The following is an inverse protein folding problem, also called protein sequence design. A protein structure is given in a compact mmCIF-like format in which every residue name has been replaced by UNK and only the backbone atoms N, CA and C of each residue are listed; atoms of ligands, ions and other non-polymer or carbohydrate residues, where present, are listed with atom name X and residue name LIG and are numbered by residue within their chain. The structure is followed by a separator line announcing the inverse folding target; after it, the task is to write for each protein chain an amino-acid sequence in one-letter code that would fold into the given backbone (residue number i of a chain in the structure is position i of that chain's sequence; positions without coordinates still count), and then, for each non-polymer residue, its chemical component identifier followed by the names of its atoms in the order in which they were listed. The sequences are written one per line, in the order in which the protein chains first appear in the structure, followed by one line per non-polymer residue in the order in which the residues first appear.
data_IF_976087717626
#
_entry.id   IF_976087717626
#
_cell.length_a   1.000
_cell.length_b   1.000
_cell.length_c   1.000
_cell.angle_alpha   90.00
_cell.angle_beta   90.00
_cell.angle_gamma   90.00
#
_symmetry.space_group_name_H-M   'P 1'
#
loop_
_entity.id
_entity.type
_entity.pdbx_description
1 polymer ?
#
# COMPACT_ATOMS: atom_id res chain seq x y z
N UNK A 1 -16.55 18.51 -20.87
CA UNK A 1 -17.25 17.75 -20.27
C UNK A 1 -18.38 18.82 -19.16
N UNK A 2 -19.79 18.15 -19.11
CA UNK A 2 -20.57 18.70 -18.52
C UNK A 2 -20.47 17.67 -17.34
N UNK A 3 -20.69 18.77 -16.13
CA UNK A 3 -20.42 17.87 -14.19
C UNK A 3 -21.55 17.10 -14.25
N UNK A 4 -21.48 16.20 -13.69
CA UNK A 4 -22.37 14.97 -13.22
C UNK A 4 -23.95 16.02 -12.53
N UNK A 5 -23.48 17.04 -11.93
CA UNK A 5 -24.61 17.75 -11.56
C UNK A 5 -25.54 19.24 -12.50
N UNK A 6 -25.06 19.05 -14.00
CA UNK A 6 -24.80 20.11 -14.86
C UNK A 6 -25.90 19.14 -15.65
N UNK A 7 -25.76 17.56 -15.64
CA UNK A 7 -26.46 16.57 -16.03
C UNK A 7 -27.67 16.14 -15.74
N UNK A 8 -27.29 16.31 -14.01
CA UNK A 8 -28.89 16.10 -13.32
C UNK A 8 -29.35 17.57 -12.98
N UNK A 9 -29.85 18.75 -13.48
CA UNK A 9 -30.33 19.80 -13.49
C UNK A 9 -30.73 19.78 -15.01
N UNK A 10 -30.20 19.45 -15.89
CA UNK A 10 -30.87 18.97 -16.99
C UNK A 10 -31.23 18.27 -17.11
N UNK A 11 -31.18 17.13 -16.67
CA UNK A 11 -32.19 16.13 -17.10
C UNK A 11 -33.47 16.25 -15.83
N UNK A 12 -33.55 17.07 -15.18
CA UNK A 12 -34.59 17.32 -13.86
C UNK A 12 -35.57 18.40 -14.26
N UNK A 13 -34.70 19.47 -14.45
CA UNK A 13 -35.14 21.24 -14.71
C UNK A 13 -35.92 21.96 -13.18
N UNK A 14 -36.81 22.21 -13.41
CA UNK A 14 -37.64 22.88 -12.06
C UNK A 14 -38.61 21.69 -11.69
N UNK A 15 -38.86 21.18 -12.34
CA UNK A 15 -40.03 20.06 -11.80
C UNK A 15 -39.71 18.85 -10.87
N UNK A 16 -41.06 19.44 -10.52
CA UNK A 16 -41.37 18.23 -8.97
C UNK A 16 -41.42 16.70 -9.24
N UNK A 17 -40.60 16.26 -8.53
CA UNK A 17 -39.38 14.82 -9.13
C UNK A 17 -40.93 13.69 -8.89
N UNK A 18 -41.15 13.26 -10.09
CA UNK A 18 -42.62 12.35 -10.34
C UNK A 18 -41.74 10.83 -9.83
N UNK A 19 -43.04 9.86 -9.98
CA UNK A 19 -42.38 8.68 -9.21
C UNK A 19 -41.81 8.07 -10.27
N UNK A 20 -42.21 8.37 -11.99
CA UNK A 20 -41.43 7.98 -13.19
C UNK A 20 -40.20 8.14 -13.25
N UNK A 21 -39.68 9.37 -12.77
CA UNK A 21 -38.23 10.23 -13.09
C UNK A 21 -37.60 9.31 -11.91
N UNK A 22 -38.24 9.22 -10.95
CA UNK A 22 -37.10 8.34 -9.94
C UNK A 22 -36.93 6.99 -10.28
N UNK A 23 -37.58 6.64 -11.23
CA UNK A 23 -37.94 4.77 -11.48
C UNK A 23 -36.97 4.58 -12.76
N UNK A 24 -36.97 5.82 -13.35
CA UNK A 24 -36.15 6.44 -14.64
C UNK A 24 -34.93 6.34 -13.73
N UNK A 25 -34.64 7.03 -12.94
CA UNK A 25 -33.26 7.38 -12.33
C UNK A 25 -32.38 5.86 -11.55
N UNK A 26 -33.16 5.39 -10.85
CA UNK A 26 -33.06 4.28 -10.24
C UNK A 26 -32.59 3.23 -11.28
N UNK A 27 -33.66 3.01 -12.31
CA UNK A 27 -33.02 2.26 -13.42
C UNK A 27 -31.51 2.30 -14.12
N UNK A 28 -30.91 3.63 -14.39
CA UNK A 28 -29.86 4.13 -14.80
C UNK A 28 -28.51 4.10 -13.50
N UNK A 29 -28.90 4.33 -12.35
CA UNK A 29 -27.98 4.48 -11.76
C UNK A 29 -27.72 3.03 -10.70
N UNK A 30 -28.85 2.25 -10.42
CA UNK A 30 -28.60 1.34 -10.03
C UNK A 30 -27.83 0.64 -9.20
N UNK A 31 -26.38 0.15 -10.16
CA UNK A 31 -25.17 -0.23 -9.77
C UNK A 31 -24.24 1.33 -8.46
N UNK A 32 -24.43 2.04 -9.16
CA UNK A 32 -23.81 3.48 -8.33
C UNK A 32 -24.61 3.41 -6.41
N UNK A 33 -25.81 3.11 -7.07
CA UNK A 33 -26.84 3.33 -5.62
C UNK A 33 -26.60 2.03 -4.87
N UNK A 34 -26.03 0.93 -5.12
CA UNK A 34 -25.60 -0.22 -4.51
C UNK A 34 -24.75 0.01 -3.76
N UNK A 35 -23.79 0.92 -4.65
CA UNK A 35 -22.36 0.95 -4.12
C UNK A 35 -22.92 1.66 -2.58
N UNK A 36 -23.16 2.93 -3.06
CA UNK A 36 -23.68 3.91 -1.99
C UNK A 36 -24.51 3.29 -0.83
N UNK A 37 -25.44 2.02 -0.83
CA UNK A 37 -26.14 1.87 -0.06
C UNK A 37 -25.43 0.68 0.88
N UNK A 38 -24.30 -0.06 0.29
CA UNK A 38 -23.34 -1.17 0.75
C UNK A 38 -22.39 0.00 1.70
N UNK A 39 -21.98 1.06 1.12
CA UNK A 39 -20.91 2.00 2.03
C UNK A 39 -21.61 2.75 3.23
N UNK A 40 -22.73 2.93 3.08
CA UNK A 40 -23.99 3.65 3.76
C UNK A 40 -23.92 2.72 4.83
N UNK A 41 -23.98 1.31 4.80
CA UNK A 41 -24.42 0.67 5.60
C UNK A 41 -23.35 0.37 6.04
N UNK A 42 -21.97 0.10 5.69
CA UNK A 42 -21.07 -0.08 6.26
C UNK A 42 -20.33 1.15 7.35
N UNK A 43 -20.90 2.36 7.00
CA UNK A 43 -20.88 3.22 7.70
C UNK A 43 -21.75 3.47 9.01
N UNK A 44 -22.57 2.90 8.95
CA UNK A 44 -23.68 3.12 9.96
C UNK A 44 -23.04 1.98 10.90
N UNK A 45 -23.01 0.66 10.33
CA UNK A 45 -22.28 -0.77 11.22
C UNK A 45 -20.70 0.00 12.38
N UNK A 46 -19.93 1.11 11.53
CA UNK A 46 -18.73 1.35 12.05
C UNK A 46 -18.86 3.25 12.90
N UNK A 47 -19.98 3.54 12.36
CA UNK A 47 -19.96 4.92 13.61
C UNK A 47 -21.11 4.78 14.62
N UNK A 48 -22.05 3.63 14.38
CA UNK A 48 -23.02 3.75 15.57
C UNK A 48 -22.45 3.50 16.94
N UNK A 49 -22.51 4.28 17.48
CA UNK A 49 -22.06 4.55 19.04
C UNK A 49 -20.59 4.04 19.14
N UNK A 50 -19.76 4.78 18.31
CA UNK A 50 -18.73 4.34 18.25
C UNK A 50 -17.50 4.44 19.77
N UNK A 51 -18.21 5.28 20.28
CA UNK A 51 -17.79 5.88 22.17
C UNK A 51 -18.27 4.85 23.35
N UNK A 52 -19.19 3.87 23.05
CA UNK A 52 -19.68 3.27 24.12
C UNK A 52 -18.80 2.55 24.87
N UNK A 53 -17.72 2.09 24.19
CA UNK A 53 -16.87 1.04 25.01
C UNK A 53 -15.99 1.78 25.93
N UNK A 54 -15.29 1.25 27.08
CA UNK A 54 -14.25 1.99 27.64
C UNK A 54 -13.25 1.14 26.73
N UNK A 55 -11.88 2.53 27.01
CA UNK A 55 -10.52 2.80 26.70
C UNK A 55 -10.11 1.42 26.42
N UNK A 56 -9.36 0.62 25.71
CA UNK A 56 -8.75 -0.74 26.29
C UNK A 56 -7.57 -0.31 26.49
N UNK A 57 -6.64 -1.22 26.95
CA UNK A 57 -4.97 -0.90 27.24
C UNK A 57 -4.13 -0.51 25.90
N UNK A 58 -4.27 -1.35 25.08
CA UNK A 58 -3.90 -1.38 23.67
C UNK A 58 -4.22 0.18 22.59
N UNK A 59 -4.93 0.60 23.29
CA UNK A 59 -5.72 1.98 22.76
C UNK A 59 -5.43 3.04 23.42
N UNK A 60 -4.95 3.22 24.65
CA UNK A 60 -4.85 4.33 25.51
C UNK A 60 -3.55 4.65 25.15
N UNK A 61 -2.55 3.74 24.66
CA UNK A 61 -1.20 4.40 24.40
C UNK A 61 -1.18 5.23 23.20
N UNK A 62 -1.38 4.54 22.04
CA UNK A 62 -1.88 5.24 20.76
C UNK A 62 -2.34 6.81 21.13
N UNK A 63 -3.80 6.45 21.64
CA UNK A 63 -4.66 8.01 22.22
C UNK A 63 -3.30 8.79 23.08
N UNK A 64 -2.90 8.46 23.90
CA UNK A 64 -2.07 9.44 24.58
C UNK A 64 -1.10 9.67 23.87
N UNK A 65 -0.37 9.10 22.99
CA UNK A 65 0.42 9.84 21.80
C UNK A 65 -0.18 10.72 20.90
N UNK A 66 -1.45 10.31 20.27
CA UNK A 66 -2.26 11.55 19.85
C UNK A 66 -2.29 12.42 20.42
N UNK A 67 -3.14 12.00 21.81
CA UNK A 67 -2.72 13.84 22.59
C UNK A 67 -1.86 14.25 23.08
N UNK A 68 -1.01 13.66 23.52
CA UNK A 68 0.25 14.35 23.62
C UNK A 68 0.62 15.61 22.10
N UNK A 69 0.61 14.87 21.00
CA UNK A 69 0.76 16.00 19.89
C UNK A 69 -0.24 17.12 19.82
N UNK A 70 -1.83 16.66 20.37
CA UNK A 70 -2.38 18.07 20.12
C UNK A 70 -1.93 18.95 21.52
N UNK A 71 -1.19 18.52 22.18
CA UNK A 71 -1.06 19.20 23.42
C UNK A 71 0.99 20.23 22.74
N UNK A 72 1.20 20.30 21.95
CA UNK A 72 2.32 20.63 20.85
C UNK A 72 3.64 20.03 21.80
N UNK A 73 3.11 18.73 22.15
CA UNK A 73 4.21 17.70 22.52
C UNK A 73 5.53 17.21 21.27
N UNK A 74 6.77 16.81 21.38
CA UNK A 74 7.16 16.95 20.23
C UNK A 74 7.16 15.05 20.41
N UNK A 75 6.90 15.07 19.18
CA UNK A 75 6.65 13.30 18.78
C UNK A 75 8.20 12.89 18.38
N UNK A 76 8.32 11.57 19.26
CA UNK A 76 9.83 10.87 19.18
C UNK A 76 9.32 9.52 19.23
N UNK A 77 9.97 9.26 17.35
CA UNK A 77 9.95 7.65 17.05
C UNK A 77 10.59 7.01 17.94
N UNK A 78 9.92 5.95 18.22
CA UNK A 78 10.01 4.26 19.34
C UNK A 78 9.86 3.78 18.62
N UNK A 79 11.02 2.65 18.25
CA UNK A 79 10.48 1.43 17.38
C UNK A 79 9.78 0.30 18.68
N UNK A 80 10.29 0.60 19.51
CA UNK A 80 9.68 -0.21 20.51
C UNK A 80 7.89 -0.42 20.23
N UNK A 81 7.11 1.03 20.23
CA UNK A 81 5.87 1.42 19.60
C UNK A 81 5.64 1.12 17.98
N UNK A 82 4.29 0.73 17.80
CA UNK A 82 3.75 1.26 16.30
C UNK A 82 4.03 2.25 15.75
N UNK A 83 3.91 2.54 14.05
CA UNK A 83 4.55 3.28 13.13
C UNK A 83 3.38 4.60 13.44
N UNK A 84 3.86 5.85 12.83
CA UNK A 84 2.92 7.27 13.59
C UNK A 84 2.15 7.13 13.11
N UNK A 85 1.52 6.80 11.93
CA UNK A 85 0.38 6.88 10.92
C UNK A 85 -0.83 7.23 11.63
N UNK A 86 -1.50 6.20 12.78
CA UNK A 86 -1.88 6.62 13.74
C UNK A 86 -1.58 7.95 14.36
N UNK A 87 -1.18 7.50 15.11
CA UNK A 87 -0.93 8.92 16.09
C UNK A 87 -1.62 10.03 15.52
N UNK A 88 -0.65 10.67 14.18
CA UNK A 88 -1.14 11.62 13.43
C UNK A 88 -2.36 12.07 13.17
N UNK A 89 -3.14 10.60 12.93
CA UNK A 89 -4.10 10.57 12.07
C UNK A 89 -5.59 10.96 13.67
N UNK A 90 -5.07 9.99 14.17
CA UNK A 90 -6.07 10.56 15.75
C UNK A 90 -5.83 11.73 15.82
N UNK A 91 -4.58 12.27 16.16
CA UNK A 91 -4.53 13.31 16.53
C UNK A 91 -5.16 14.83 15.28
N UNK A 92 -5.25 14.83 14.49
CA UNK A 92 -5.80 15.38 13.98
C UNK A 92 -7.31 15.02 13.69
N UNK A 93 -7.72 14.17 14.04
CA UNK A 93 -9.08 13.93 14.24
C UNK A 93 -9.60 14.64 15.85
N UNK A 94 -8.55 14.65 16.86
CA UNK A 94 -8.53 15.61 17.82
C UNK A 94 -8.79 17.29 17.99
N UNK A 95 -7.97 18.12 17.10
CA UNK A 95 -7.64 18.88 16.35
C UNK A 95 -8.86 19.35 16.23
N UNK A 96 -9.32 18.66 14.67
CA UNK A 96 -11.32 19.12 14.36
C UNK A 96 -12.19 19.00 15.43
N UNK A 97 -12.20 18.01 16.10
CA UNK A 97 -13.52 17.64 16.75
C UNK A 97 -13.36 17.27 17.90
N UNK A 98 -12.49 17.90 18.51
CA UNK A 98 -12.54 17.48 19.86
C UNK A 98 -11.85 15.86 20.21
N UNK A 99 -11.26 16.11 21.69
CA UNK A 99 -10.94 14.52 22.28
C UNK A 99 -11.75 13.98 23.36
N UNK A 100 -12.23 12.90 22.47
CA UNK A 100 -13.47 12.27 23.47
C UNK A 100 -13.56 10.55 23.06
N UNK A 101 -13.99 9.61 23.49
CA UNK A 101 -14.22 8.28 23.00
C UNK A 101 -14.41 7.86 21.56
N UNK A 102 -15.85 9.07 21.34
CA UNK A 102 -16.04 8.86 19.98
C UNK A 102 -14.96 8.99 18.76
N UNK A 103 -14.41 9.98 19.15
CA UNK A 103 -13.59 10.91 17.91
C UNK A 103 -11.77 9.78 17.85
N UNK A 104 -11.67 9.13 19.02
CA UNK A 104 -10.77 8.48 19.53
C UNK A 104 -11.06 7.24 18.44
N UNK A 105 -11.78 6.80 18.10
CA UNK A 105 -11.74 5.34 16.86
C UNK A 105 -12.30 6.00 15.88
N UNK A 106 -12.67 7.34 15.29
CA UNK A 106 -12.82 8.01 13.94
C UNK A 106 -12.47 7.62 13.18
N UNK A 107 -10.84 7.65 13.24
CA UNK A 107 -10.13 7.83 12.19
C UNK A 107 -9.95 6.17 11.89
N UNK A 108 -9.61 4.88 12.77
CA UNK A 108 -9.83 3.65 11.86
C UNK A 108 -11.18 3.51 11.65
N UNK A 109 -12.30 3.75 11.56
CA UNK A 109 -13.65 3.74 10.88
C UNK A 109 -13.45 4.04 10.08
N UNK A 110 -13.36 5.14 9.76
CA UNK A 110 -13.26 6.03 8.26
C UNK A 110 -12.43 4.69 7.31
N UNK A 111 -11.24 4.43 7.44
CA UNK A 111 -10.53 3.16 7.13
C UNK A 111 -11.19 1.93 7.08
N UNK A 112 -12.19 1.75 7.65
CA UNK A 112 -12.97 0.35 7.68
C UNK A 112 -14.10 0.31 6.64
N UNK A 113 -14.72 1.88 6.70
CA UNK A 113 -15.53 2.13 5.64
C UNK A 113 -14.94 2.00 4.22
N UNK A 114 -13.68 2.77 4.14
CA UNK A 114 -13.16 2.90 3.03
C UNK A 114 -12.76 1.51 2.33
N UNK A 115 -12.34 0.85 3.32
CA UNK A 115 -11.94 -0.80 2.80
C UNK A 115 -13.11 -1.61 1.96
N UNK A 116 -14.24 -1.39 2.69
CA UNK A 116 -15.25 -1.93 1.97
C UNK A 116 -15.46 -1.64 0.44
N UNK A 117 -15.37 0.17 -0.17
CA UNK A 117 -14.82 0.33 -1.18
C UNK A 117 -14.24 -0.15 -2.22
N UNK A 118 -13.26 -0.91 -1.57
CA UNK A 118 -11.88 -1.29 -2.51
C UNK A 118 -12.21 -2.65 -3.34
N UNK A 119 -12.72 -3.02 -3.30
CA UNK A 119 -13.13 -4.19 -3.50
C UNK A 119 -14.25 -3.79 -5.31
N UNK A 120 -14.67 -2.86 -5.38
CA UNK A 120 -14.96 -2.32 -6.47
C UNK A 120 -14.10 -2.01 -7.57
N UNK A 121 -13.00 -1.62 -7.12
CA UNK A 121 -11.60 -0.98 -8.05
C UNK A 121 -11.13 -2.57 -8.44
N UNK A 122 -11.73 -3.80 -7.81
CA UNK A 122 -11.19 -5.29 -8.57
C UNK A 122 -12.84 -5.41 -9.57
N UNK A 123 -13.45 -5.06 -9.68
CA UNK A 123 -14.92 -5.56 -10.41
C UNK A 123 -14.53 -6.21 -11.92
N UNK A 124 -13.44 -6.15 -12.62
CA UNK A 124 -13.00 -6.67 -13.81
C UNK A 124 -12.28 -8.05 -13.37
N UNK A 125 -12.27 -8.16 -12.16
CA UNK A 125 -11.20 -9.46 -11.84
C UNK A 125 -12.35 -10.45 -11.05
N UNK A 126 -13.29 -9.65 -10.20
CA UNK A 126 -14.18 -10.12 -9.32
C UNK A 126 -15.71 -10.34 -10.00
N UNK A 127 -15.87 -9.72 -11.18
CA UNK A 127 -17.24 -9.13 -11.95
C UNK A 127 -17.87 -8.89 -10.74
N UNK A 128 -18.96 -7.97 -11.16
CA UNK A 128 -20.00 -7.10 -10.59
C UNK A 128 -20.87 -8.29 -9.16
N UNK A 129 -20.80 -9.68 -9.20
CA UNK A 129 -21.56 -10.42 -8.10
C UNK A 129 -20.33 -10.20 -6.95
N UNK A 130 -19.44 -10.86 -8.10
CA UNK A 130 -17.96 -11.05 -6.70
C UNK A 130 -17.67 -9.94 -5.79
N UNK A 131 -17.99 -8.84 -6.17
CA UNK A 131 -17.21 -7.27 -5.62
C UNK A 131 -17.91 -7.09 -4.61
N UNK A 132 -19.69 -7.34 -5.17
CA UNK A 132 -20.53 -7.14 -3.88
C UNK A 132 -20.64 -7.59 -3.09
N UNK A 133 -20.33 -9.28 -3.23
CA UNK A 133 -20.16 -9.83 -2.21
C UNK A 133 -19.03 -9.94 -1.77
N UNK A 134 -17.77 -9.83 -2.17
CA UNK A 134 -16.58 -9.41 -1.22
C UNK A 134 -16.83 -8.00 -0.30
N UNK A 135 -17.40 -7.01 -0.77
CA UNK A 135 -17.58 -5.60 0.26
C UNK A 135 -18.87 -6.07 1.24
N UNK A 136 -20.08 -7.02 1.14
CA UNK A 136 -20.86 -7.76 1.92
C UNK A 136 -19.99 -8.63 3.10
N UNK A 137 -19.33 -9.52 2.40
CA UNK A 137 -18.21 -9.96 3.72
C UNK A 137 -17.62 -8.97 4.31
N UNK A 138 -16.88 -7.99 3.98
CA UNK A 138 -15.57 -6.77 4.59
C UNK A 138 -16.80 -6.35 5.40
N UNK A 139 -18.28 -5.65 5.43
CA UNK A 139 -19.27 -5.09 6.09
C UNK A 139 -19.18 -5.69 7.26
N UNK A 140 -20.06 -6.77 7.55
CA UNK A 140 -20.35 -7.84 8.59
C UNK A 140 -19.59 -8.83 8.64
N UNK A 141 -17.90 -8.90 8.45
CA UNK A 141 -17.12 -9.59 9.22
C UNK A 141 -17.27 -9.31 10.89
N UNK A 142 -17.32 -10.12 11.40
CA UNK A 142 -17.01 -9.69 12.99
C UNK A 142 -15.35 -9.10 13.25
N UNK A 143 -14.66 -9.46 12.68
CA UNK A 143 -13.29 -9.57 13.45
C UNK A 143 -13.23 -8.14 12.16
N UNK A 144 -12.90 -7.69 11.21
CA UNK A 144 -12.80 -6.13 10.71
C UNK A 144 -13.77 -4.76 11.37
N UNK A 145 -15.03 -5.83 11.06
CA UNK A 145 -16.00 -4.91 12.73
C UNK A 145 -15.46 -4.53 13.20
N UNK A 146 -15.07 -5.22 14.30
CA UNK A 146 -14.27 -5.10 16.04
C UNK A 146 -13.04 -4.11 15.07
N UNK A 147 -12.21 -4.60 14.29
CA UNK A 147 -10.68 -3.99 14.49
C UNK A 147 -10.71 -2.57 13.54
N UNK A 148 -11.87 -2.25 12.82
CA UNK A 148 -12.70 -0.86 12.61
C UNK A 148 -12.76 -0.09 13.63
N UNK A 149 -13.78 -0.32 14.43
CA UNK A 149 -14.31 0.28 15.91
C UNK A 149 -12.88 0.62 16.87
N UNK A 150 -11.94 0.38 16.73
CA UNK A 150 -10.82 -0.09 17.68
C UNK A 150 -9.85 0.96 17.07
N UNK A 151 -9.22 1.57 18.46
CA UNK A 151 -8.11 2.55 17.85
C UNK A 151 -6.52 1.81 18.06
N UNK A 152 -6.14 0.98 16.70
CA UNK A 152 -5.38 0.15 16.66
C UNK A 152 -5.01 0.23 14.87
N UNK A 153 -3.83 -0.40 14.66
CA UNK A 153 -3.23 -0.39 13.17
C UNK A 153 -3.87 -1.74 12.08
N UNK A 154 -4.93 -2.34 13.06
CA UNK A 154 -4.76 -3.89 12.38
C UNK A 154 -5.70 -2.89 10.85
N UNK A 155 -6.46 -2.42 11.28
CA UNK A 155 -7.56 -1.88 10.46
C UNK A 155 -6.52 -1.47 9.22
N UNK A 156 -5.84 -0.50 9.02
CA UNK A 156 -5.01 0.10 8.47
C UNK A 156 -3.99 -0.39 7.47
N UNK A 157 -3.21 -1.45 7.92
CA UNK A 157 -2.70 -2.82 7.70
C UNK A 157 -3.94 -3.44 6.68
N UNK A 158 -5.06 -3.76 6.37
CA UNK A 158 -6.44 -4.43 5.70
C UNK A 158 -6.03 -3.37 4.21
N UNK A 159 -6.30 -2.10 5.21
CA UNK A 159 -6.55 -1.15 3.66
C UNK A 159 -5.68 -0.70 3.35
N UNK A 160 -4.48 -0.76 3.60
CA UNK A 160 -2.85 -0.23 2.77
C UNK A 160 -2.80 -1.65 1.97
N UNK A 161 -2.92 -2.83 2.56
CA UNK A 161 -3.04 -4.21 1.72
C UNK A 161 -3.74 -4.80 0.30
N UNK A 162 -4.90 -4.21 0.60
CA UNK A 162 -5.42 -4.54 -0.47
C UNK A 162 -5.24 -3.11 -1.62
N UNK A 163 -5.30 -1.85 -1.19
CA UNK A 163 -5.25 -1.18 -1.76
C UNK A 163 -3.73 -0.90 -2.55
N UNK A 164 -2.72 -1.87 -1.94
CA UNK A 164 -1.13 -2.18 -2.79
C UNK A 164 -1.54 -3.57 -3.79
N UNK A 165 -2.80 -4.27 -3.64
CA UNK A 165 -3.03 -5.47 -4.45
C UNK A 165 -3.56 -5.04 -5.32
N UNK A 166 -4.79 -3.59 -5.24
CA UNK A 166 -5.24 -3.00 -6.46
C UNK A 166 -4.17 -2.24 -7.17
N UNK A 167 -3.42 -1.74 -6.71
CA UNK A 167 -2.26 -1.27 -7.70
C UNK A 167 -1.41 -1.83 -8.52
N UNK A 168 -1.09 -3.16 -7.98
CA UNK A 168 -0.39 -4.16 -8.93
C UNK A 168 -1.58 -4.74 -9.85
N UNK A 169 -2.90 -5.53 -9.55
CA UNK A 169 -3.57 -5.79 -10.48
C UNK A 169 -4.01 -4.90 -11.69
N UNK A 170 -4.54 -3.48 -11.47
CA UNK A 170 -4.50 -2.57 -12.06
C UNK A 170 -3.33 -1.95 -12.96
N UNK A 171 -2.30 -1.81 -12.26
CA UNK A 171 -0.85 -1.70 -13.56
C UNK A 171 -0.95 -2.83 -14.41
N UNK A 172 -1.36 -3.88 -14.24
CA UNK A 172 -0.88 -5.43 -15.34
C UNK A 172 -1.54 -5.15 -16.07
N UNK A 173 -2.70 -4.68 -15.69
CA UNK A 173 -3.78 -4.79 -17.22
C UNK A 173 -3.38 -3.47 -17.76
N UNK A 174 -3.91 -2.50 -16.65
CA UNK A 174 -4.17 -1.04 -17.43
C UNK A 174 -3.07 -0.20 -18.01
N UNK A 175 -1.79 -1.09 -17.64
CA UNK A 175 -0.66 -0.58 -17.95
C UNK A 175 -0.39 1.02 -17.52
N UNK A 176 -0.75 1.63 -16.87
CA UNK A 176 -1.18 3.10 -16.87
C UNK A 176 0.35 3.39 -15.50
N UNK A 177 1.40 4.19 -15.79
CA UNK A 177 1.88 4.48 -14.56
C UNK A 177 1.69 5.34 -13.34
N UNK A 178 0.24 5.60 -13.29
CA UNK A 178 -0.52 6.55 -12.27
C UNK A 178 -0.95 4.98 -10.77
N UNK A 179 -1.00 4.05 -11.77
CA UNK A 179 -0.91 2.89 -10.51
C UNK A 179 0.42 2.49 -9.52
N UNK A 180 1.35 2.72 -10.67
CA UNK A 180 2.87 2.65 -10.07
C UNK A 180 3.11 3.63 -8.84
N UNK A 181 2.64 4.50 -9.46
CA UNK A 181 2.71 6.29 -8.59
C UNK A 181 1.89 6.23 -7.42
N UNK A 182 1.12 5.70 -7.49
CA UNK A 182 0.46 5.48 -6.37
C UNK A 182 0.08 4.75 -5.13
N UNK A 183 0.86 3.69 -5.82
CA UNK A 183 1.42 2.55 -4.63
C UNK A 183 2.98 3.21 -4.00
N UNK A 184 3.34 3.99 -4.27
CA UNK A 184 4.61 4.68 -3.36
C UNK A 184 3.89 5.05 -2.09
N UNK A 185 3.19 5.99 -2.06
CA UNK A 185 2.68 7.17 -0.84
C UNK A 185 2.03 5.69 0.10
N UNK A 186 1.14 4.90 -0.81
CA UNK A 186 0.46 3.78 0.19
C UNK A 186 1.19 2.81 0.57
N UNK A 187 2.77 2.15 0.16
CA UNK A 187 3.58 1.80 0.59
C UNK A 187 4.49 2.50 2.21
N UNK A 188 4.37 3.72 1.89
CA UNK A 188 5.37 4.55 2.78
C UNK A 188 4.14 4.31 4.06
N UNK A 189 2.93 4.88 3.87
CA UNK A 189 1.53 4.76 4.60
C UNK A 189 1.74 3.46 5.64
N UNK A 190 2.02 1.94 4.85
CA UNK A 190 1.72 1.16 5.74
C UNK A 190 2.73 0.73 6.69
N UNK A 191 4.12 1.13 6.54
CA UNK A 191 5.32 0.76 7.37
C UNK A 191 5.20 2.17 7.95
N UNK A 192 4.25 3.12 7.61
CA UNK A 192 3.91 3.94 8.99
C UNK A 192 3.13 3.07 9.87
N UNK A 193 2.16 2.20 9.35
CA UNK A 193 1.43 1.89 10.08
C UNK A 193 1.26 0.79 11.20
N UNK A 194 2.02 -0.12 10.62
CA UNK A 194 2.69 -1.23 11.59
C UNK A 194 4.16 -1.92 11.30
N UNK A 195 4.52 -2.39 11.65
CA UNK A 195 6.16 -3.26 11.32
C UNK A 195 5.80 -4.72 11.12
N UNK A 196 4.34 -4.98 10.38
CA UNK A 196 4.05 -6.25 9.68
C UNK A 196 4.34 -5.83 8.14
N UNK A 197 4.39 -4.69 8.03
CA UNK A 197 4.36 -4.38 6.40
C UNK A 197 5.89 -5.01 5.60
N UNK A 198 7.45 -5.13 6.58
CA UNK A 198 8.30 -5.96 6.35
C UNK A 198 7.82 -7.14 5.28
N UNK A 199 6.93 -8.21 5.73
CA UNK A 199 6.39 -9.41 5.44
C UNK A 199 5.70 -9.61 4.54
N UNK A 200 4.87 -8.46 4.69
CA UNK A 200 3.60 -8.41 3.46
C UNK A 200 4.31 -8.32 1.82
N UNK A 201 5.07 -7.19 2.21
CA UNK A 201 5.84 -6.98 0.82
C UNK A 201 6.73 -7.79 0.27
N UNK A 202 7.61 -8.77 1.45
CA UNK A 202 8.01 -10.32 0.99
C UNK A 202 7.45 -11.08 0.77
N UNK A 203 5.97 -11.18 1.03
CA UNK A 203 4.83 -11.90 0.47
C UNK A 203 4.93 -11.54 -0.86
N UNK A 204 4.36 -10.28 -1.54
CA UNK A 204 4.55 -9.85 -2.54
C UNK A 204 5.23 -9.64 -3.44
N UNK A 205 6.85 -9.87 -2.82
CA UNK A 205 8.11 -9.76 -4.14
C UNK A 205 8.16 -11.07 -4.41
N UNK A 206 7.51 -11.76 -3.36
CA UNK A 206 7.79 -13.51 -3.96
C UNK A 206 6.97 -13.91 -4.91
N UNK A 207 5.58 -13.43 -4.87
CA UNK A 207 4.44 -13.67 -5.61
C UNK A 207 5.06 -13.42 -7.18
N UNK A 208 5.30 -11.99 -6.88
CA UNK A 208 5.40 -11.29 -7.98
C UNK A 208 6.68 -11.88 -9.04
N UNK A 209 7.98 -12.18 -8.26
CA UNK A 209 8.91 -13.17 -8.36
C UNK A 209 8.88 -14.11 -9.14
N UNK A 210 8.28 -14.92 -8.59
CA UNK A 210 7.35 -16.26 -9.18
C UNK A 210 6.19 -16.31 -10.47
N UNK A 211 5.70 -15.07 -10.34
CA UNK A 211 4.73 -14.55 -11.85
C UNK A 211 6.05 -14.12 -12.82
N UNK A 212 6.76 -13.44 -12.25
CA UNK A 212 7.97 -12.75 -13.45
C UNK A 212 8.46 -13.94 -13.71
N UNK A 213 9.65 -15.05 -12.85
CA UNK A 213 9.63 -16.41 -13.39
C UNK A 213 8.64 -17.07 -14.73
N UNK A 214 7.90 -17.25 -14.65
CA UNK A 214 6.38 -17.57 -15.12
C UNK A 214 6.73 -16.73 -16.33
N UNK A 215 6.74 -15.82 -16.61
CA UNK A 215 6.24 -15.30 -18.11
C UNK A 215 7.96 -14.69 -18.51
N UNK A 216 9.14 -15.01 -17.94
CA UNK A 216 10.30 -15.08 -18.88
C UNK A 216 10.03 -16.42 -19.10
N UNK A 217 10.02 -17.33 -18.83
CA UNK A 217 10.18 -18.37 -19.00
C UNK A 217 9.08 -18.87 -20.39
N UNK A 218 7.67 -18.37 -20.29
CA UNK A 218 6.69 -18.69 -21.43
C UNK A 218 7.38 -17.73 -22.49
N UNK A 219 7.85 -16.74 -22.42
CA UNK A 219 8.85 -15.89 -23.60
C UNK A 219 9.69 -16.69 -24.17
N UNK A 220 10.67 -17.38 -23.61
CA UNK A 220 11.46 -18.42 -23.87
C UNK A 220 11.25 -19.30 -25.04
N UNK A 221 9.97 -20.03 -24.57
CA UNK A 221 9.42 -20.98 -24.89
C UNK A 221 8.46 -20.77 -26.51
N UNK A 222 8.18 -19.74 -25.90
CA UNK A 222 7.39 -18.74 -27.48
C UNK A 222 8.35 -18.39 -28.47
N UNK A 223 9.48 -18.74 -28.07
CA UNK A 223 10.53 -18.06 -29.38
C UNK A 223 11.54 -19.53 -29.57
N UNK A 224 11.04 -20.66 -28.92
CA UNK A 224 12.66 -21.83 -29.34
C UNK A 224 11.10 -23.36 -28.18
N UNK A 225 11.20 -24.19 -28.54
CA UNK A 225 10.86 -24.97 -28.72
C UNK A 225 12.00 -25.83 -27.27
N UNK A 226 11.49 -25.87 -26.10
CA UNK A 226 12.32 -26.43 -25.36
C UNK A 226 11.91 -27.85 -24.87
N UNK A 227 12.91 -28.53 -24.38
CA UNK A 227 12.60 -30.19 -24.12
C UNK A 227 11.79 -29.64 -22.55
N UNK A 228 11.79 -30.95 -21.71
CA UNK A 228 10.98 -31.14 -20.81
C UNK A 228 11.68 -30.18 -19.54
N UNK A 229 13.97 -31.32 -19.78
CA UNK A 229 14.79 -30.89 -18.79
C UNK A 229 14.73 -29.54 -18.99
N UNK A 230 15.18 -28.85 -20.18
CA UNK A 230 15.38 -27.78 -20.43
C UNK A 230 14.13 -26.30 -19.38
N UNK A 231 13.12 -27.59 -19.59
CA UNK A 231 11.91 -25.88 -19.16
C UNK A 231 12.23 -26.09 -17.46
N UNK A 232 12.06 -27.51 -17.22
CA UNK A 232 12.66 -27.69 -15.54
C UNK A 232 13.84 -26.90 -15.41
N UNK A 233 14.58 -27.04 -15.97
CA UNK A 233 16.01 -26.10 -16.10
C UNK A 233 15.97 -24.29 -15.91
N UNK A 234 14.85 -24.31 -16.68
CA UNK A 234 14.65 -23.02 -17.00
C UNK A 234 14.08 -22.01 -15.82
N UNK A 235 13.05 -22.84 -15.09
CA UNK A 235 12.58 -22.61 -13.72
C UNK A 235 13.07 -22.69 -12.89
N UNK A 236 14.54 -23.45 -12.48
CA UNK A 236 15.23 -23.60 -11.17
C UNK A 236 15.90 -22.08 -11.49
N UNK A 237 16.43 -21.90 -13.12
CA UNK A 237 17.16 -20.81 -12.47
C UNK A 237 16.49 -19.36 -12.74
N UNK A 238 15.10 -19.30 -13.05
CA UNK A 238 14.62 -17.84 -13.17
C UNK A 238 13.84 -17.79 -11.65
N UNK A 239 13.36 -19.11 -10.73
CA UNK A 239 12.49 -18.30 -9.62
C UNK A 239 13.10 -18.03 -8.36
N UNK A 240 14.96 -18.76 -8.42
CA UNK A 240 15.93 -17.76 -7.36
C UNK A 240 16.22 -16.42 -8.03
N UNK A 241 16.20 -16.11 -9.42
CA UNK A 241 16.73 -14.78 -9.92
C UNK A 241 15.84 -14.05 -10.92
N UNK A 242 14.76 -14.15 -10.88
CA UNK A 242 13.73 -13.07 -11.32
C UNK A 242 13.90 -11.32 -11.07
N UNK A 243 13.55 -11.38 -9.91
CA UNK A 243 13.68 -10.12 -9.74
C UNK A 243 15.40 -9.28 -9.67
N UNK A 244 16.12 -10.18 -9.90
CA UNK A 244 17.50 -9.40 -10.25
C UNK A 244 17.53 -9.57 -11.88
N UNK A 245 16.68 -10.27 -12.68
CA UNK A 245 16.79 -10.25 -14.32
C UNK A 245 15.56 -8.28 -14.15
N UNK A 246 14.86 -9.04 -13.37
CA UNK A 246 13.96 -7.08 -13.38
C UNK A 246 14.87 -6.30 -13.11
N UNK A 247 15.68 -6.07 -12.12
CA UNK A 247 16.81 -5.52 -11.68
C UNK A 247 17.83 -4.77 -12.75
N UNK A 248 18.22 -5.71 -13.52
CA UNK A 248 19.01 -5.74 -14.34
C UNK A 248 18.16 -5.20 -15.70
N UNK A 249 17.36 -5.35 -15.83
CA UNK A 249 16.35 -5.14 -17.73
C UNK A 249 16.92 -4.23 -18.36
N UNK A 250 17.05 -2.80 -17.81
CA UNK A 250 17.40 -1.78 -18.47
C UNK A 250 19.02 -1.63 -19.17
N UNK A 251 19.79 -2.53 -18.39
CA UNK A 251 21.17 -2.68 -18.52
C UNK A 251 21.54 -3.85 -19.40
N UNK A 252 20.80 -5.26 -19.43
CA UNK A 252 21.05 -5.99 -20.03
C UNK A 252 20.38 -6.23 -21.51
N UNK A 253 20.05 -5.74 -22.10
CA UNK A 253 19.64 -5.53 -23.63
C UNK A 253 20.43 -6.50 -24.53
N UNK A 254 21.68 -6.53 -24.39
CA UNK A 254 22.59 -7.97 -24.91
C UNK A 254 22.19 -8.99 -24.49
N UNK A 255 22.20 -9.46 -23.67
CA UNK A 255 21.81 -10.68 -22.64
C UNK A 255 20.07 -11.14 -23.02
N UNK A 256 19.19 -10.29 -23.01
CA UNK A 256 17.97 -10.55 -23.18
C UNK A 256 17.43 -10.91 -24.69
N UNK A 257 18.56 -10.46 -25.31
CA UNK A 257 18.13 -10.31 -26.77
C UNK A 257 18.56 -12.20 -27.21
N UNK A 258 19.49 -12.69 -26.60
CA UNK A 258 19.90 -13.95 -26.75
C UNK A 258 19.01 -14.88 -26.74
N UNK A 259 18.63 -14.42 -25.26
CA UNK A 259 17.12 -15.74 -24.61
C UNK A 259 15.98 -15.04 -25.60
N UNK A 260 15.87 -14.35 -26.29
CA UNK A 260 14.53 -13.95 -26.64
C UNK A 260 13.43 -13.01 -26.17
N UNK A 261 14.19 -12.46 -25.09
CA UNK A 261 13.49 -11.32 -24.09
C UNK A 261 13.24 -10.05 -24.29
N UNK A 262 12.33 -10.27 -25.27
CA UNK A 262 11.84 -8.66 -26.16
C UNK A 262 11.22 -7.62 -25.17
N UNK A 263 9.88 -8.85 -24.92
CA UNK A 263 8.62 -7.47 -24.25
C UNK A 263 9.33 -7.44 -22.82
N UNK A 264 8.79 -6.37 -22.04
CA UNK A 264 9.12 -6.18 -20.79
C UNK A 264 7.51 -6.82 -20.18
N UNK A 265 7.72 -7.81 -19.42
CA UNK A 265 6.68 -8.21 -18.50
C UNK A 265 6.26 -7.08 -17.78
N UNK A 266 4.64 -7.35 -17.02
CA UNK A 266 4.27 -6.23 -16.48
C UNK A 266 4.50 -5.98 -14.64
N UNK A 267 5.19 -7.12 -14.36
CA UNK A 267 5.67 -7.70 -13.36
C UNK A 267 7.06 -6.66 -12.65
N UNK A 268 7.83 -6.32 -13.76
CA UNK A 268 9.38 -6.16 -13.63
C UNK A 268 9.13 -4.42 -13.11
N UNK A 269 8.77 -3.49 -13.78
CA UNK A 269 8.07 -2.35 -12.94
C UNK A 269 7.42 -2.12 -11.58
N UNK A 270 6.79 -3.15 -11.25
CA UNK A 270 6.18 -3.09 -10.00
C UNK A 270 7.15 -3.59 -9.12
N UNK A 271 7.81 -4.75 -9.20
CA UNK A 271 9.10 -5.39 -8.25
C UNK A 271 10.34 -4.34 -8.39
N UNK A 272 10.27 -3.33 -9.11
CA UNK A 272 11.43 -2.59 -9.22
C UNK A 272 11.25 -0.94 -7.93
N UNK A 273 9.07 -0.62 -8.47
CA UNK A 273 9.14 0.42 -7.44
C UNK A 273 9.09 -0.22 -6.19
N UNK A 274 8.67 -1.68 -5.70
CA UNK A 274 8.51 -1.95 -4.54
C UNK A 274 9.42 -1.94 -3.77
N UNK A 275 10.11 -3.14 -4.65
CA UNK A 275 11.92 -3.40 -3.90
C UNK A 275 13.21 -2.33 -3.96
N UNK A 276 12.81 -1.20 -4.80
CA UNK A 276 13.95 -0.65 -4.75
C UNK A 276 13.60 0.74 -3.20
N UNK A 277 12.13 1.21 -3.26
CA UNK A 277 12.19 2.17 -2.59
C UNK A 277 11.75 1.55 -0.81
N UNK A 278 11.85 0.22 -1.10
CA UNK A 278 11.98 -0.37 0.53
C UNK A 278 12.94 -1.09 0.74
N UNK A 279 14.02 -1.25 0.10
CA UNK A 279 15.01 -1.68 0.19
C UNK A 279 15.87 -1.52 1.26
N UNK A 280 15.96 0.38 1.99
CA UNK A 280 16.27 0.18 3.35
C UNK A 280 15.54 -0.42 4.59
N UNK A 281 14.29 -0.97 4.50
CA UNK A 281 13.75 -1.50 5.21
C UNK A 281 14.25 -3.28 5.55
N UNK A 282 15.42 -3.75 4.41
CA UNK A 282 15.95 -4.79 5.11
C UNK A 282 17.10 -5.00 5.40
N UNK A 283 17.87 -3.77 5.79
CA UNK A 283 18.83 -3.85 6.03
C UNK A 283 20.14 -4.48 7.04
N UNK A 284 18.79 -4.57 8.25
CA UNK A 284 18.65 -5.86 9.51
C UNK A 284 18.89 -7.42 9.12
N UNK A 285 18.07 -7.50 7.45
CA UNK A 285 18.34 -9.01 7.29
C UNK A 285 19.61 -8.95 6.79
N UNK A 286 20.01 -7.83 6.14
CA UNK A 286 21.41 -8.41 5.47
C UNK A 286 22.60 -7.66 6.30
N UNK A 287 22.50 -6.91 7.63
CA UNK A 287 23.69 -7.67 8.13
C UNK A 287 23.78 -9.04 9.13
N UNK A 288 22.49 -9.65 9.13
CA UNK A 288 22.75 -11.19 9.29
C UNK A 288 23.80 -11.94 8.51
N UNK A 289 23.79 -11.14 7.41
CA UNK A 289 24.76 -12.32 6.48
C UNK A 289 26.12 -12.18 6.86
N UNK A 290 26.95 -13.70 7.29
CA UNK A 290 28.24 -13.91 7.56
C UNK A 290 29.29 -12.99 7.18
N UNK A 291 29.38 -12.59 6.21
CA UNK A 291 30.38 -11.20 4.87
C UNK A 291 29.71 -9.66 5.66
N UNK A 292 29.07 -9.41 6.28
CA UNK A 292 28.41 -7.93 6.79
C UNK A 292 28.62 -8.33 8.13
N UNK A 293 29.61 -8.10 8.61
CA UNK A 293 30.16 -7.91 10.40
C UNK A 293 30.50 -6.80 10.61
N UNK A 294 30.01 -6.24 11.68
CA UNK A 294 30.90 -4.61 12.39
C UNK A 294 32.54 -5.74 12.95
N UNK A 295 33.76 -5.08 12.46
CA UNK A 295 34.53 -5.42 12.29
C UNK A 295 35.34 -4.50 13.92
N UNK A 296 34.50 -3.56 14.38
CA UNK A 296 34.65 -3.10 15.74
C UNK A 296 35.38 -1.63 15.52
N UNK A 297 35.64 -0.82 14.34
CA UNK A 297 35.35 0.50 13.96
C UNK A 297 34.55 1.15 13.83
N UNK A 298 33.44 0.30 13.62
CA UNK A 298 32.19 1.68 13.70
C UNK A 298 31.55 1.66 15.06
N UNK A 299 30.74 2.73 15.15
CA UNK A 299 29.86 3.13 16.59
C UNK A 299 29.07 2.48 16.19
N UNK A 300 28.07 1.93 17.74
CA UNK A 300 26.97 1.27 17.59
C UNK A 300 25.77 1.47 17.19
N UNK A 301 25.33 1.64 15.51
CA UNK A 301 24.23 1.53 14.97
C UNK A 301 24.83 2.39 13.53
N UNK A 302 25.96 2.70 13.45
CA UNK A 302 26.98 2.85 12.00
C UNK A 302 26.54 2.50 10.74
N UNK A 303 26.82 0.61 11.16
CA UNK A 303 26.85 -0.12 10.29
C UNK A 303 25.90 -0.15 9.69
N UNK A 304 24.03 -0.18 10.46
CA UNK A 304 23.02 0.16 10.30
C UNK A 304 23.01 0.87 9.20
N UNK A 305 23.30 2.00 9.50
CA UNK A 305 22.89 3.77 8.49
C UNK A 305 23.61 3.21 7.25
N UNK A 306 24.86 3.15 7.39
CA UNK A 306 25.84 2.39 6.10
C UNK A 306 25.13 1.81 5.15
N UNK A 307 24.16 0.50 5.79
CA UNK A 307 24.29 -0.37 5.12
C UNK A 307 22.55 0.40 4.29
N UNK A 308 21.63 0.51 4.97
CA UNK A 308 20.47 1.51 4.80
C UNK A 308 21.11 2.58 3.92
N UNK A 309 21.97 3.16 3.82
CA UNK A 309 22.47 4.66 2.70
C UNK A 309 23.07 3.77 1.13
N UNK A 310 23.64 2.26 1.44
CA UNK A 310 24.05 1.64 0.07
C UNK A 310 23.14 1.28 0.00
N UNK A 311 21.74 0.61 0.40
CA UNK A 311 20.84 0.46 -0.16
C UNK A 311 19.69 1.36 -0.79
N UNK A 312 19.45 2.43 -0.10
CA UNK A 312 18.69 3.82 -0.68
C UNK A 312 19.59 4.05 -2.02
N UNK A 313 21.17 3.97 -2.02
CA UNK A 313 21.79 4.72 -3.39
C UNK A 313 21.71 3.53 -4.41
N UNK A 314 22.14 2.00 -4.23
CA UNK A 314 21.67 0.77 -5.12
C UNK A 314 20.10 1.35 -5.58
N UNK A 315 19.69 0.87 -4.85
CA UNK A 315 17.69 1.12 -4.81
C UNK A 315 17.37 2.44 -6.44
N UNK A 316 18.07 3.50 -5.76
CA UNK A 316 18.08 4.38 -6.77
C UNK A 316 18.18 4.05 -8.28
N UNK A 317 19.90 3.83 -8.07
CA UNK A 317 20.58 3.51 -9.28
C UNK A 317 19.80 2.51 -10.01
N UNK A 318 19.13 1.54 -9.83
CA UNK A 318 18.25 0.59 -10.49
C UNK A 318 16.91 1.27 -10.92
N UNK A 319 16.19 2.04 -10.36
CA UNK A 319 15.21 2.88 -10.70
C UNK A 319 14.74 3.81 -11.06
N UNK A 320 16.22 4.32 -11.35
CA UNK A 320 16.72 5.83 -12.32
C UNK A 320 17.41 5.23 -14.10
N UNK A 321 17.94 4.00 -13.66
CA UNK A 321 18.54 3.63 -15.29
C UNK A 321 17.01 2.59 -15.61
N UNK A 322 16.19 2.50 -14.66
CA UNK A 322 14.47 1.60 -15.60
C UNK A 322 14.21 2.83 -16.22
N UNK A 323 13.54 3.67 -15.36
CA UNK A 323 12.52 4.48 -15.66
C UNK A 323 12.79 6.06 -14.42
N UNK A 324 13.77 7.29 -14.98
CA UNK A 324 13.77 7.98 -13.97
C UNK A 324 12.51 9.17 -14.08
N UNK A 325 12.17 9.26 -14.72
CA UNK A 325 10.70 10.67 -13.92
C UNK A 325 9.47 9.82 -13.63
N UNK A 326 9.19 8.55 -13.91
CA UNK A 326 8.25 7.36 -12.93
C UNK A 326 8.85 7.06 -12.07
N UNK A 327 10.30 6.73 -11.20
CA UNK A 327 10.68 6.61 -10.22
C UNK A 327 10.83 7.65 -9.30
N UNK A 328 11.68 8.71 -9.91
CA UNK A 328 11.88 9.71 -8.99
C UNK A 328 10.29 10.53 -8.72
N UNK A 329 8.96 10.36 -9.12
CA UNK A 329 7.93 11.05 -8.48
C UNK A 329 7.82 10.03 -7.57
N UNK A 330 7.59 8.55 -7.93
CA UNK A 330 7.57 7.74 -7.05
C UNK A 330 7.76 7.58 -5.96
N UNK A 331 9.65 7.98 -5.95
CA UNK A 331 10.41 7.80 -4.73
C UNK A 331 10.17 9.43 -3.96
N UNK A 332 9.78 10.82 -4.87
CA UNK A 332 9.20 11.09 -3.97
C UNK A 332 8.55 11.33 -3.13
N UNK A 333 7.24 10.81 -3.64
CA UNK A 333 5.74 10.28 -3.33
C UNK A 333 6.36 9.41 -1.92
N UNK A 334 6.95 8.34 -2.01
CA UNK A 334 7.55 7.46 -0.85
C UNK A 334 7.67 8.24 0.53
N UNK A 335 9.52 8.45 0.17
CA UNK A 335 10.19 9.29 1.13
C UNK A 335 9.68 10.72 1.14
N UNK A 336 8.59 11.54 0.97
CA UNK A 336 8.35 12.44 1.34
C UNK A 336 7.12 12.14 2.70
N UNK A 337 6.66 10.95 2.30
CA UNK A 337 5.06 10.39 3.05
C UNK A 337 6.19 10.05 4.33
N UNK A 338 6.97 9.19 4.51
CA UNK A 338 7.97 8.64 5.26
C UNK A 338 8.86 9.60 5.96
N UNK A 339 9.63 10.64 5.58
CA UNK A 339 9.91 10.89 6.26
C UNK A 339 9.41 12.23 6.92
N UNK A 340 8.55 12.72 6.53
CA UNK A 340 7.41 13.55 7.23
C UNK A 340 6.47 13.00 8.40
N UNK A 341 5.98 11.42 8.50
CA UNK A 341 5.58 10.67 9.59
C UNK A 341 6.96 10.67 10.46
N UNK A 342 8.01 10.17 10.29
CA UNK A 342 9.23 9.12 11.41
C UNK A 342 9.57 10.15 11.79
N UNK A 343 9.51 11.83 11.14
CA UNK A 343 10.37 12.78 11.56
C UNK A 343 9.54 13.59 12.51
N UNK A 344 8.58 13.54 12.76
CA UNK A 344 7.49 13.85 13.37
C UNK A 344 6.99 15.68 12.78
N UNK A 345 6.99 15.65 11.40
CA UNK A 345 6.95 16.79 10.36
C UNK A 345 8.47 17.59 11.12
N UNK A 346 9.40 16.98 10.40
CA UNK A 346 10.59 17.57 10.87
C UNK A 346 11.22 17.94 12.26
N UNK A 347 10.81 17.82 13.28
CA UNK A 347 10.64 18.12 14.73
C UNK A 347 11.49 17.35 15.28
N UNK A 348 11.83 15.40 14.94
CA UNK A 348 12.95 15.09 15.31
C UNK A 348 13.06 14.10 13.84
N UNK A 349 14.71 15.00 13.51
CA UNK A 349 15.20 13.77 12.79
C UNK A 349 15.49 12.78 12.94
N UNK A 350 16.07 12.36 13.81
CA UNK A 350 16.73 11.07 14.01
C UNK A 350 15.27 10.07 13.74
N UNK A 351 14.29 10.57 14.22
CA UNK A 351 13.02 9.84 13.58
C UNK A 351 13.14 8.91 12.32
N UNK A 352 13.71 9.57 11.13
CA UNK A 352 14.28 8.69 9.97
C UNK A 352 14.74 6.92 10.12
N UNK A 353 16.24 7.75 10.94
CA UNK A 353 16.55 5.93 11.53
C UNK A 353 16.12 5.24 11.87
N UNK A 354 15.30 5.50 13.04
CA UNK A 354 14.46 5.00 13.93
C UNK A 354 13.53 3.84 13.13
N UNK A 355 13.01 4.43 12.24
CA UNK A 355 12.27 3.76 11.02
C UNK A 355 12.32 3.28 10.34
N UNK A 356 13.35 2.62 10.19
CA UNK A 356 14.64 2.21 9.32
C UNK A 356 14.10 0.59 10.18
N UNK A 357 13.94 -0.52 9.54
CA UNK A 357 13.76 -1.96 10.92
C UNK A 357 14.88 -2.11 10.50
N UNK A 358 15.17 -2.27 12.00
CA UNK A 358 16.40 -2.84 12.49
C UNK A 358 16.79 -2.28 13.77
#
# INVERSE_FOLDING_TARGET
MSTTGQRLSNYFGDRKLSTGDLASFVGRYWYVLLIAAIVALAAGLRLWDLGERAIHHDESIHLKFAWDITQGTTYLHDPVYHGPFQYFGTAATFIVLGDNDYTSRLFPALFGIALVGLPFLLRRQLGTVGAFVAAGMLTISPALLYFSRFARNDIYVAFFTLAIVICIWRYMEDRKIGWLIAMAPLLALSFAAKEVTPIILAIFLVFLNLLLATQIVEQVRASRELKPQQLVLAYLITIPTAWLIAALWSVSEGVRKRFSLTEMPATVPIIIILGTLTAPQFAAVIQKLPFITDNGYMAEGDLMRWTALVLILGGAYVGLLWNWRVWLIAGVAFYAVFVLLFTGFFTNMPGFWTGIWG
#
